data_IF_014523854867
#
_entry.id   IF_014523854867
#
_cell.length_a   1.000
_cell.length_b   1.000
_cell.length_c   1.000
_cell.angle_alpha   90.00
_cell.angle_beta   90.00
_cell.angle_gamma   90.00
#
_symmetry.space_group_name_H-M   'P 1'
#
loop_
_entity.id
_entity.type
_entity.pdbx_description
1 polymer ?
2 non-polymer ?
3 non-polymer ?
4 non-polymer ?
5 non-polymer ?
6 water ?
#
# COMPACT_ATOMS: atom_id res chain seq x y z
N UNK A 1 -10.94 0.88 -19.52
CA UNK A 1 -10.11 2.10 -19.45
C UNK A 1 -8.63 1.79 -19.58
N UNK A 2 -7.87 2.72 -20.15
CA UNK A 2 -6.43 2.55 -20.33
C UNK A 2 -5.60 2.83 -19.07
N UNK A 3 -6.04 3.80 -18.29
CA UNK A 3 -5.33 4.15 -17.06
C UNK A 3 -6.07 3.59 -15.86
N UNK A 4 -5.57 2.49 -15.32
CA UNK A 4 -6.20 1.83 -14.18
C UNK A 4 -5.40 1.98 -12.89
N UNK A 5 -6.11 2.30 -11.81
CA UNK A 5 -5.50 2.47 -10.48
C UNK A 5 -5.95 1.35 -9.55
N UNK A 6 -5.00 0.69 -8.91
CA UNK A 6 -5.28 -0.39 -7.96
C UNK A 6 -4.82 0.07 -6.58
N UNK A 7 -5.73 0.12 -5.62
CA UNK A 7 -5.37 0.56 -4.27
C UNK A 7 -6.17 -0.14 -3.19
N UNK A 8 -5.67 -0.05 -1.96
CA UNK A 8 -6.33 -0.67 -0.83
C UNK A 8 -7.41 0.18 -0.22
N UNK A 9 -8.59 -0.40 -0.04
CA UNK A 9 -9.72 0.33 0.53
C UNK A 9 -9.75 0.33 2.03
N UNK A 10 -8.88 -0.48 2.66
CA UNK A 10 -8.87 -0.58 4.12
C UNK A 10 -7.60 -0.03 4.79
N UNK A 11 -6.79 -0.90 5.39
CA UNK A 11 -5.56 -0.49 6.06
C UNK A 11 -4.33 -1.18 5.48
N UNK A 12 -4.36 -1.47 4.18
CA UNK A 12 -3.23 -2.13 3.58
C UNK A 12 -3.33 -3.64 3.60
N UNK A 13 -2.45 -4.31 2.87
CA UNK A 13 -2.39 -5.76 2.79
C UNK A 13 -3.69 -6.46 2.34
N UNK A 14 -4.46 -5.77 1.51
CA UNK A 14 -5.71 -6.30 0.99
C UNK A 14 -5.43 -7.24 -0.15
N UNK A 15 -4.20 -7.22 -0.68
CA UNK A 15 -3.86 -8.10 -1.80
C UNK A 15 -3.68 -7.38 -3.11
N UNK A 16 -3.11 -6.17 -3.01
CA UNK A 16 -2.86 -5.31 -4.17
C UNK A 16 -1.80 -5.88 -5.12
N UNK A 17 -0.70 -6.34 -4.56
CA UNK A 17 0.39 -6.90 -5.37
C UNK A 17 -0.06 -8.01 -6.30
N UNK A 18 -0.83 -8.94 -5.76
CA UNK A 18 -1.32 -10.06 -6.56
C UNK A 18 -2.15 -9.54 -7.73
N UNK A 19 -3.11 -8.67 -7.43
CA UNK A 19 -3.97 -8.14 -8.48
C UNK A 19 -3.18 -7.38 -9.54
N UNK A 20 -2.13 -6.66 -9.12
CA UNK A 20 -1.31 -5.91 -10.06
C UNK A 20 -0.61 -6.86 -11.03
N UNK A 21 0.09 -7.86 -10.48
CA UNK A 21 0.78 -8.86 -11.29
C UNK A 21 -0.20 -9.53 -12.27
N UNK A 22 -1.37 -9.91 -11.77
CA UNK A 22 -2.39 -10.54 -12.59
C UNK A 22 -2.91 -9.64 -13.71
N UNK A 23 -3.17 -8.38 -13.41
CA UNK A 23 -3.71 -7.47 -14.42
C UNK A 23 -2.70 -6.85 -15.38
N UNK A 24 -1.41 -6.88 -15.04
CA UNK A 24 -0.43 -6.28 -15.94
C UNK A 24 -0.09 -7.11 -17.17
N UNK A 25 -0.92 -8.11 -17.44
CA UNK A 25 -0.73 -8.95 -18.60
C UNK A 25 -0.97 -8.09 -19.83
N UNK A 26 -1.94 -7.17 -19.73
CA UNK A 26 -2.26 -6.28 -20.83
C UNK A 26 -1.76 -4.84 -20.68
N UNK A 27 -0.87 -4.59 -19.72
CA UNK A 27 -0.35 -3.24 -19.49
C UNK A 27 1.06 -3.03 -20.03
N UNK A 28 1.36 -1.79 -20.38
CA UNK A 28 2.68 -1.40 -20.87
C UNK A 28 3.49 -0.87 -19.69
N UNK A 29 2.82 -0.15 -18.80
CA UNK A 29 3.48 0.44 -17.64
C UNK A 29 2.76 0.14 -16.33
N UNK A 30 3.54 0.10 -15.26
CA UNK A 30 3.01 -0.09 -13.92
C UNK A 30 3.76 0.95 -13.09
N UNK A 31 3.02 1.80 -12.38
CA UNK A 31 3.60 2.90 -11.61
C UNK A 31 3.29 2.94 -10.11
N UNK A 32 4.32 2.99 -9.28
CA UNK A 32 4.16 3.15 -7.84
C UNK A 32 4.18 4.69 -7.70
N UNK A 33 3.24 5.25 -6.94
CA UNK A 33 3.16 6.71 -6.83
C UNK A 33 3.29 7.28 -5.42
N UNK A 34 3.42 6.42 -4.41
CA UNK A 34 3.58 6.87 -3.02
C UNK A 34 4.07 5.76 -2.11
N UNK A 35 4.45 6.11 -0.90
CA UNK A 35 4.97 5.14 0.02
C UNK A 35 6.44 4.93 -0.28
N UNK A 36 7.02 3.89 0.30
CA UNK A 36 8.43 3.60 0.09
C UNK A 36 8.58 2.12 0.31
N UNK A 37 9.58 1.70 1.08
CA UNK A 37 9.76 0.28 1.30
C UNK A 37 9.04 -0.27 2.55
N UNK A 38 8.09 0.50 3.07
CA UNK A 38 7.30 0.03 4.21
C UNK A 38 6.26 -0.96 3.67
N UNK A 39 6.02 -0.89 2.36
CA UNK A 39 5.08 -1.74 1.67
C UNK A 39 5.65 -3.14 1.46
N UNK A 40 4.76 -4.13 1.52
CA UNK A 40 5.15 -5.51 1.32
C UNK A 40 4.03 -6.13 0.53
N UNK A 41 4.25 -6.30 -0.77
CA UNK A 41 3.26 -6.86 -1.69
C UNK A 41 3.71 -8.24 -2.15
N UNK A 42 2.92 -9.26 -1.80
CA UNK A 42 3.26 -10.64 -2.14
C UNK A 42 2.70 -11.18 -3.45
N UNK A 43 3.56 -11.83 -4.23
CA UNK A 43 3.14 -12.42 -5.50
C UNK A 43 3.47 -13.91 -5.46
N UNK A 44 2.55 -14.74 -5.91
CA UNK A 44 2.75 -16.20 -5.94
C UNK A 44 2.38 -16.73 -7.31
N UNK A 45 3.40 -17.09 -8.08
CA UNK A 45 3.21 -17.62 -9.42
C UNK A 45 3.61 -19.08 -9.44
N UNK A 46 2.66 -19.96 -9.72
CA UNK A 46 2.91 -21.40 -9.74
C UNK A 46 3.60 -21.87 -8.46
N UNK A 47 3.14 -21.32 -7.33
CA UNK A 47 3.73 -21.70 -6.06
C UNK A 47 4.96 -20.94 -5.63
N UNK A 48 5.63 -20.27 -6.56
CA UNK A 48 6.83 -19.49 -6.22
C UNK A 48 6.38 -18.16 -5.60
N UNK A 49 6.94 -17.83 -4.44
CA UNK A 49 6.57 -16.59 -3.76
C UNK A 49 7.58 -15.45 -3.85
N UNK A 50 7.12 -14.30 -4.31
CA UNK A 50 7.95 -13.11 -4.44
C UNK A 50 7.36 -12.02 -3.55
N UNK A 51 8.19 -11.37 -2.75
CA UNK A 51 7.75 -10.28 -1.91
C UNK A 51 8.51 -9.03 -2.29
N UNK A 52 7.81 -8.10 -2.92
CA UNK A 52 8.39 -6.84 -3.34
C UNK A 52 8.09 -5.79 -2.28
N UNK A 53 8.86 -4.72 -2.27
CA UNK A 53 8.66 -3.66 -1.31
C UNK A 53 8.66 -2.30 -1.98
N UNK A 54 9.67 -2.07 -2.81
CA UNK A 54 9.81 -0.80 -3.50
C UNK A 54 9.55 -0.90 -5.00
N UNK A 55 9.98 -2.02 -5.57
CA UNK A 55 9.84 -2.28 -7.02
C UNK A 55 8.41 -2.63 -7.39
N UNK A 56 7.83 -1.93 -8.39
CA UNK A 56 6.45 -2.21 -8.82
C UNK A 56 6.20 -3.70 -9.10
N UNK A 57 4.98 -4.15 -8.81
CA UNK A 57 4.58 -5.54 -8.98
C UNK A 57 4.52 -6.08 -10.40
N UNK A 58 4.89 -5.27 -11.38
CA UNK A 58 4.89 -5.74 -12.74
C UNK A 58 6.30 -6.14 -13.17
N UNK A 59 7.22 -6.20 -12.22
CA UNK A 59 8.62 -6.53 -12.50
C UNK A 59 8.90 -7.93 -13.08
N UNK A 60 8.00 -8.89 -12.85
CA UNK A 60 8.20 -10.24 -13.35
C UNK A 60 7.81 -10.41 -14.82
N UNK A 61 7.13 -9.44 -15.39
CA UNK A 61 6.70 -9.50 -16.78
C UNK A 61 7.62 -8.72 -17.70
N UNK A 62 8.05 -9.34 -18.78
CA UNK A 62 8.98 -8.72 -19.73
C UNK A 62 8.35 -7.63 -20.59
N UNK A 63 7.03 -7.69 -20.75
CA UNK A 63 6.36 -6.69 -21.57
C UNK A 63 6.05 -5.39 -20.83
N UNK A 64 6.26 -5.36 -19.52
CA UNK A 64 5.95 -4.16 -18.75
C UNK A 64 7.17 -3.42 -18.28
N UNK A 65 7.08 -2.11 -18.33
CA UNK A 65 8.14 -1.25 -17.85
C UNK A 65 7.65 -0.75 -16.49
N UNK A 66 8.38 -1.09 -15.43
CA UNK A 66 8.05 -0.68 -14.07
C UNK A 66 8.63 0.70 -13.78
N UNK A 67 7.82 1.56 -13.17
CA UNK A 67 8.22 2.93 -12.86
C UNK A 67 7.94 3.34 -11.41
N UNK A 68 8.92 3.98 -10.78
CA UNK A 68 8.78 4.47 -9.41
C UNK A 68 8.57 5.98 -9.58
N UNK A 69 7.33 6.44 -9.39
CA UNK A 69 7.03 7.85 -9.58
C UNK A 69 7.63 8.73 -8.52
N UNK A 70 7.57 10.04 -8.74
CA UNK A 70 8.13 11.01 -7.80
C UNK A 70 7.56 11.00 -6.39
N UNK A 71 6.36 10.45 -6.23
CA UNK A 71 5.72 10.38 -4.93
C UNK A 71 6.40 9.41 -3.96
N UNK A 72 7.13 8.45 -4.51
CA UNK A 72 7.83 7.47 -3.71
C UNK A 72 9.10 8.04 -3.09
N UNK A 73 9.33 7.73 -1.81
CA UNK A 73 10.54 8.16 -1.11
C UNK A 73 11.45 6.94 -1.22
N UNK A 74 12.55 7.11 -1.95
CA UNK A 74 13.50 6.03 -2.25
C UNK A 74 14.70 5.80 -1.36
N UNK A 75 14.83 4.56 -0.89
CA UNK A 75 15.98 4.18 -0.08
C UNK A 75 16.95 3.50 -1.03
N UNK A 76 18.10 4.14 -1.31
CA UNK A 76 19.10 3.57 -2.22
C UNK A 76 19.58 2.17 -1.77
N UNK A 77 19.61 1.97 -0.46
CA UNK A 77 20.04 0.70 0.11
C UNK A 77 18.95 -0.35 -0.05
N UNK A 78 17.69 0.06 0.14
CA UNK A 78 16.58 -0.87 0.01
C UNK A 78 16.46 -1.34 -1.43
N UNK A 79 16.62 -0.40 -2.37
CA UNK A 79 16.52 -0.71 -3.80
C UNK A 79 17.58 -1.70 -4.29
N UNK A 80 18.82 -1.45 -3.90
CA UNK A 80 19.94 -2.31 -4.30
C UNK A 80 19.74 -3.74 -3.83
N UNK A 81 19.30 -3.91 -2.59
CA UNK A 81 19.06 -5.22 -2.00
C UNK A 81 17.92 -5.96 -2.72
N UNK A 82 16.90 -5.19 -3.12
CA UNK A 82 15.75 -5.77 -3.80
C UNK A 82 16.13 -6.12 -5.24
N UNK A 83 16.89 -5.25 -5.87
CA UNK A 83 17.34 -5.42 -7.24
C UNK A 83 18.19 -6.68 -7.35
N UNK A 84 19.10 -6.85 -6.39
CA UNK A 84 20.01 -7.99 -6.34
C UNK A 84 19.25 -9.32 -6.24
N UNK A 85 18.44 -9.45 -5.18
CA UNK A 85 17.65 -10.66 -4.93
C UNK A 85 16.81 -11.06 -6.14
N UNK A 86 16.34 -10.07 -6.90
CA UNK A 86 15.55 -10.32 -8.10
C UNK A 86 16.42 -10.74 -9.28
N UNK A 87 17.56 -10.08 -9.46
CA UNK A 87 18.46 -10.42 -10.55
C UNK A 87 18.99 -11.84 -10.39
N UNK A 88 19.12 -12.29 -9.15
CA UNK A 88 19.58 -13.65 -8.87
C UNK A 88 18.53 -14.68 -9.25
N UNK A 89 17.29 -14.23 -9.37
CA UNK A 89 16.16 -15.08 -9.74
C UNK A 89 15.83 -14.98 -11.22
N UNK A 90 16.76 -14.45 -12.00
CA UNK A 90 16.56 -14.32 -13.43
C UNK A 90 15.70 -13.17 -13.90
N UNK A 91 15.50 -12.17 -13.04
CA UNK A 91 14.71 -10.99 -13.42
C UNK A 91 15.68 -9.87 -13.77
N UNK A 92 15.73 -9.47 -15.04
CA UNK A 92 16.66 -8.39 -15.37
C UNK A 92 16.06 -7.04 -14.96
N UNK A 93 16.09 -6.75 -13.66
CA UNK A 93 15.53 -5.51 -13.12
C UNK A 93 15.96 -4.26 -13.86
N UNK A 94 17.26 -4.02 -13.91
CA UNK A 94 17.80 -2.84 -14.58
C UNK A 94 17.31 -2.63 -16.01
N UNK A 95 16.86 -3.70 -16.66
CA UNK A 95 16.35 -3.61 -18.02
C UNK A 95 14.92 -3.11 -18.06
N UNK A 96 14.17 -3.30 -16.97
CA UNK A 96 12.78 -2.85 -16.95
C UNK A 96 12.34 -1.83 -15.90
N UNK A 97 13.26 -1.41 -15.03
CA UNK A 97 12.92 -0.43 -14.01
C UNK A 97 13.44 0.98 -14.30
N UNK A 98 12.54 1.95 -14.26
CA UNK A 98 12.87 3.36 -14.46
C UNK A 98 12.42 4.11 -13.21
N UNK A 99 12.96 5.30 -12.99
CA UNK A 99 12.58 6.05 -11.80
C UNK A 99 12.65 7.58 -11.95
N UNK A 100 11.95 8.28 -11.06
CA UNK A 100 11.89 9.72 -11.08
C UNK A 100 13.05 10.39 -10.33
N UNK A 101 13.59 11.45 -10.91
CA UNK A 101 14.68 12.18 -10.28
C UNK A 101 14.10 13.05 -9.18
N UNK A 102 12.78 13.18 -9.15
CA UNK A 102 12.12 13.97 -8.13
C UNK A 102 11.83 13.15 -6.86
N UNK A 103 12.15 11.86 -6.87
CA UNK A 103 11.92 11.02 -5.69
C UNK A 103 12.84 11.43 -4.55
N UNK A 104 12.29 11.68 -3.35
CA UNK A 104 13.17 12.06 -2.25
C UNK A 104 13.92 10.81 -1.73
N UNK A 105 15.11 11.01 -1.17
CA UNK A 105 15.92 9.91 -0.67
C UNK A 105 15.73 9.62 0.82
N UNK A 106 15.72 8.34 1.16
CA UNK A 106 15.62 7.91 2.55
C UNK A 106 17.05 7.49 2.88
N UNK A 107 17.71 8.20 3.80
CA UNK A 107 19.07 7.83 4.18
C UNK A 107 19.07 7.37 5.63
N UNK A 108 20.24 7.01 6.15
CA UNK A 108 20.35 6.50 7.53
C UNK A 108 19.77 7.35 8.65
N UNK A 109 19.97 8.65 8.60
CA UNK A 109 19.46 9.51 9.64
C UNK A 109 17.94 9.49 9.73
N UNK A 110 17.29 9.22 8.59
CA UNK A 110 15.83 9.13 8.53
C UNK A 110 15.34 7.96 9.37
N UNK A 111 16.03 6.82 9.26
CA UNK A 111 15.67 5.64 10.03
C UNK A 111 15.95 5.88 11.51
N UNK A 112 17.06 6.57 11.78
CA UNK A 112 17.44 6.90 13.15
C UNK A 112 16.36 7.77 13.77
N UNK A 113 15.97 8.82 13.05
CA UNK A 113 14.93 9.74 13.52
C UNK A 113 13.62 9.02 13.75
N UNK A 114 13.30 8.09 12.87
CA UNK A 114 12.07 7.32 12.97
C UNK A 114 12.04 6.55 14.31
N UNK A 115 13.11 5.83 14.61
CA UNK A 115 13.22 5.05 15.85
C UNK A 115 13.17 5.96 17.07
N UNK A 116 13.89 7.09 16.99
CA UNK A 116 13.94 8.05 18.07
C UNK A 116 12.57 8.64 18.41
N UNK A 117 11.87 9.12 17.39
CA UNK A 117 10.55 9.71 17.60
C UNK A 117 9.56 8.69 18.19
N UNK A 118 9.67 7.45 17.72
CA UNK A 118 8.79 6.39 18.19
C UNK A 118 9.06 6.04 19.66
N UNK A 119 10.32 6.17 20.08
CA UNK A 119 10.70 5.88 21.46
C UNK A 119 10.23 7.03 22.36
N UNK A 120 10.25 8.24 21.81
CA UNK A 120 9.81 9.43 22.51
C UNK A 120 8.30 9.43 22.69
N UNK A 121 7.59 8.75 21.78
CA UNK A 121 6.14 8.65 21.84
C UNK A 121 5.70 7.71 22.96
N UNK A 122 6.53 6.70 23.23
CA UNK A 122 6.23 5.75 24.28
C UNK A 122 4.95 4.96 24.03
N UNK A 123 3.97 5.14 24.91
CA UNK A 123 2.70 4.43 24.80
C UNK A 123 1.88 4.93 23.61
N UNK A 124 2.05 6.20 23.28
CA UNK A 124 1.33 6.81 22.17
C UNK A 124 2.06 6.55 20.84
N UNK A 125 2.91 5.54 20.82
CA UNK A 125 3.66 5.18 19.61
C UNK A 125 2.72 4.80 18.48
N UNK A 126 3.04 5.31 17.30
CA UNK A 126 2.27 5.07 16.08
C UNK A 126 2.41 3.62 15.64
N UNK A 127 3.62 3.08 15.75
CA UNK A 127 3.88 1.72 15.35
C UNK A 127 4.32 1.70 13.90
N UNK A 128 5.27 2.57 13.56
CA UNK A 128 5.76 2.66 12.19
C UNK A 128 6.54 1.41 11.81
N UNK A 129 6.87 1.28 10.53
CA UNK A 129 7.64 0.12 10.07
C UNK A 129 9.14 0.35 10.29
N UNK A 130 9.48 1.51 10.88
CA UNK A 130 10.86 1.86 11.16
C UNK A 130 11.78 1.96 9.95
N UNK A 131 11.23 2.28 8.79
CA UNK A 131 12.00 2.40 7.56
C UNK A 131 12.35 3.85 7.20
N UNK A 132 12.10 4.79 8.11
CA UNK A 132 12.41 6.19 7.83
C UNK A 132 11.49 6.90 6.85
N UNK A 133 10.30 6.36 6.64
CA UNK A 133 9.34 6.94 5.71
C UNK A 133 8.87 8.34 6.12
N UNK A 134 8.29 8.45 7.31
CA UNK A 134 7.82 9.73 7.81
C UNK A 134 8.85 10.85 7.72
N UNK A 135 10.05 10.66 8.31
CA UNK A 135 11.11 11.67 8.28
C UNK A 135 11.48 12.10 6.87
N UNK A 136 11.51 11.15 5.94
CA UNK A 136 11.84 11.47 4.55
C UNK A 136 10.81 12.39 3.92
N UNK A 137 9.54 12.21 4.25
CA UNK A 137 8.47 13.07 3.73
C UNK A 137 8.54 14.45 4.36
N UNK A 138 9.01 14.52 5.61
CA UNK A 138 9.16 15.79 6.32
C UNK A 138 10.24 16.64 5.67
N UNK A 139 11.38 16.03 5.39
CA UNK A 139 12.49 16.73 4.75
C UNK A 139 12.04 17.28 3.40
N UNK A 140 11.15 16.56 2.73
CA UNK A 140 10.63 16.96 1.43
C UNK A 140 9.79 18.24 1.58
N UNK A 141 8.77 18.15 2.43
CA UNK A 141 7.88 19.27 2.71
C UNK A 141 8.63 20.47 3.29
N UNK A 142 9.65 20.21 4.09
CA UNK A 142 10.46 21.27 4.66
C UNK A 142 11.39 21.84 3.59
N UNK A 143 11.44 21.21 2.42
CA UNK A 143 12.29 21.65 1.32
C UNK A 143 13.80 21.61 1.64
N UNK A 144 14.19 20.70 2.53
CA UNK A 144 15.59 20.56 2.88
C UNK A 144 16.11 19.21 2.44
N UNK A 145 15.20 18.34 2.04
CA UNK A 145 15.58 16.99 1.62
C UNK A 145 16.24 16.81 0.27
N UNK A 146 17.01 15.73 0.17
CA UNK A 146 17.73 15.37 -1.03
C UNK A 146 16.86 14.48 -1.91
N UNK A 147 17.00 14.63 -3.22
CA UNK A 147 16.24 13.85 -4.19
C UNK A 147 17.21 13.12 -5.10
N UNK A 148 16.72 12.17 -5.88
CA UNK A 148 17.56 11.40 -6.80
C UNK A 148 18.35 12.31 -7.74
N UNK A 149 17.70 13.40 -8.16
CA UNK A 149 18.35 14.34 -9.05
C UNK A 149 19.62 14.95 -8.50
N UNK A 150 19.74 15.03 -7.17
CA UNK A 150 20.93 15.60 -6.55
C UNK A 150 22.19 14.75 -6.78
N UNK A 151 22.00 13.45 -6.96
CA UNK A 151 23.12 12.54 -7.18
C UNK A 151 23.88 12.88 -8.46
N UNK A 152 23.27 13.66 -9.33
CA UNK A 152 23.88 14.05 -10.59
C UNK A 152 25.15 14.90 -10.48
N UNK A 153 25.30 15.63 -9.38
CA UNK A 153 26.49 16.45 -9.14
C UNK A 153 27.01 16.02 -7.80
N UNK A 154 27.93 15.06 -7.82
CA UNK A 154 28.50 14.52 -6.58
C UNK A 154 29.20 15.53 -5.68
N UNK A 155 29.73 16.59 -6.27
CA UNK A 155 30.41 17.63 -5.51
C UNK A 155 29.40 18.37 -4.65
N UNK A 156 28.37 18.94 -5.28
CA UNK A 156 27.34 19.68 -4.55
C UNK A 156 26.44 18.79 -3.68
N UNK A 157 26.36 17.50 -4.00
CA UNK A 157 25.55 16.57 -3.21
C UNK A 157 26.16 16.41 -1.82
N UNK A 158 27.50 16.42 -1.78
CA UNK A 158 28.23 16.29 -0.53
C UNK A 158 28.04 17.55 0.31
N UNK A 159 27.93 18.70 -0.37
CA UNK A 159 27.70 19.96 0.32
C UNK A 159 26.31 19.94 0.95
N UNK A 160 25.31 19.59 0.15
CA UNK A 160 23.92 19.52 0.61
C UNK A 160 23.69 18.51 1.75
N UNK A 161 24.23 17.31 1.57
CA UNK A 161 24.10 16.27 2.58
C UNK A 161 24.74 16.70 3.90
N UNK A 162 25.88 17.38 3.81
CA UNK A 162 26.59 17.85 4.99
C UNK A 162 25.67 18.73 5.82
N UNK A 163 25.04 19.72 5.18
CA UNK A 163 24.13 20.65 5.84
C UNK A 163 22.95 19.95 6.54
N UNK A 164 22.23 19.13 5.79
CA UNK A 164 21.07 18.41 6.29
C UNK A 164 21.41 17.54 7.49
N UNK A 165 22.50 16.79 7.39
CA UNK A 165 22.93 15.92 8.47
C UNK A 165 23.35 16.67 9.71
N UNK A 166 23.94 17.85 9.51
CA UNK A 166 24.34 18.71 10.63
C UNK A 166 23.09 18.99 11.46
N UNK A 167 22.01 19.34 10.76
CA UNK A 167 20.73 19.65 11.39
C UNK A 167 20.13 18.48 12.16
N UNK A 168 20.11 17.31 11.52
CA UNK A 168 19.53 16.12 12.12
C UNK A 168 20.34 15.52 13.24
N UNK A 169 21.66 15.59 13.13
CA UNK A 169 22.54 15.05 14.16
C UNK A 169 22.39 15.84 15.46
N UNK A 170 22.29 17.15 15.34
CA UNK A 170 22.11 18.02 16.50
C UNK A 170 20.91 17.56 17.31
N UNK A 171 19.79 17.34 16.64
CA UNK A 171 18.58 16.93 17.32
C UNK A 171 18.65 15.49 17.80
N UNK A 172 19.33 14.63 17.04
CA UNK A 172 19.47 13.23 17.45
C UNK A 172 20.25 13.13 18.75
N UNK A 173 21.38 13.82 18.80
CA UNK A 173 22.26 13.83 19.95
C UNK A 173 21.73 14.66 21.12
N UNK A 174 21.54 15.95 20.88
CA UNK A 174 21.06 16.88 21.89
C UNK A 174 19.65 16.68 22.43
N UNK A 175 18.65 16.60 21.54
CA UNK A 175 17.26 16.43 21.98
C UNK A 175 16.87 14.99 22.35
N UNK A 176 17.12 14.05 21.43
CA UNK A 176 16.78 12.66 21.64
C UNK A 176 17.81 11.83 22.41
N UNK A 177 18.96 12.44 22.71
CA UNK A 177 20.05 11.78 23.44
C UNK A 177 20.46 10.46 22.78
N UNK A 178 20.36 10.43 21.45
CA UNK A 178 20.71 9.25 20.69
C UNK A 178 22.04 9.40 19.96
N UNK A 179 22.44 8.32 19.33
CA UNK A 179 23.68 8.23 18.59
C UNK A 179 23.64 8.96 17.24
N UNK A 180 24.67 9.78 16.98
CA UNK A 180 24.77 10.53 15.72
C UNK A 180 25.03 9.60 14.54
N UNK A 181 24.65 10.05 13.34
CA UNK A 181 24.83 9.27 12.11
C UNK A 181 26.08 9.73 11.39
N UNK A 182 26.97 8.81 11.03
CA UNK A 182 28.21 9.19 10.37
C UNK A 182 28.05 9.66 8.92
N UNK A 183 28.44 10.92 8.69
CA UNK A 183 28.34 11.54 7.38
C UNK A 183 29.12 10.83 6.28
N UNK A 184 30.32 10.35 6.60
CA UNK A 184 31.17 9.67 5.63
C UNK A 184 30.60 8.32 5.22
N UNK A 185 30.03 7.60 6.19
CA UNK A 185 29.42 6.29 5.92
C UNK A 185 28.29 6.52 4.93
N UNK A 186 27.43 7.48 5.23
CA UNK A 186 26.30 7.80 4.35
C UNK A 186 26.82 8.27 2.99
N UNK A 187 27.78 9.19 2.99
CA UNK A 187 28.32 9.71 1.75
C UNK A 187 28.94 8.63 0.88
N UNK A 188 29.66 7.70 1.51
CA UNK A 188 30.30 6.61 0.77
C UNK A 188 29.30 5.63 0.21
N UNK A 189 28.40 5.16 1.08
CA UNK A 189 27.35 4.22 0.69
C UNK A 189 26.52 4.73 -0.46
N UNK A 190 26.02 5.95 -0.34
CA UNK A 190 25.19 6.56 -1.36
C UNK A 190 25.94 6.74 -2.68
N UNK A 191 27.15 7.25 -2.58
CA UNK A 191 27.96 7.50 -3.76
C UNK A 191 28.38 6.20 -4.44
N UNK A 192 28.38 5.12 -3.67
CA UNK A 192 28.75 3.81 -4.17
C UNK A 192 27.68 3.16 -5.04
N UNK A 193 26.57 3.86 -5.27
CA UNK A 193 25.47 3.35 -6.09
C UNK A 193 24.80 4.45 -6.89
N UNK A 194 25.32 5.67 -6.78
CA UNK A 194 24.77 6.82 -7.48
C UNK A 194 24.57 6.62 -8.98
N UNK A 195 25.58 6.05 -9.62
CA UNK A 195 25.55 5.80 -11.06
C UNK A 195 24.51 4.80 -11.49
N UNK A 196 24.16 3.87 -10.61
CA UNK A 196 23.15 2.87 -10.92
C UNK A 196 21.77 3.54 -10.90
N UNK A 197 21.54 4.37 -9.88
CA UNK A 197 20.28 5.09 -9.71
C UNK A 197 20.05 6.11 -10.80
N UNK A 198 21.07 6.91 -11.10
CA UNK A 198 20.91 7.93 -12.13
C UNK A 198 20.76 7.39 -13.54
N UNK A 199 21.28 6.19 -13.79
CA UNK A 199 21.16 5.59 -15.13
C UNK A 199 19.73 5.16 -15.42
N UNK A 200 18.92 4.99 -14.38
CA UNK A 200 17.53 4.59 -14.53
C UNK A 200 16.55 5.75 -14.57
N UNK A 201 17.06 6.97 -14.47
CA UNK A 201 16.20 8.16 -14.47
C UNK A 201 15.50 8.48 -15.80
N UNK A 202 14.24 8.87 -15.69
CA UNK A 202 13.43 9.26 -16.86
C UNK A 202 12.46 10.36 -16.37
N UNK A 203 12.02 11.22 -17.29
CA UNK A 203 11.04 12.28 -16.96
C UNK A 203 9.70 11.52 -16.95
N UNK A 204 9.34 10.99 -15.80
CA UNK A 204 8.12 10.21 -15.64
C UNK A 204 6.87 10.93 -16.12
N UNK A 205 6.72 12.18 -15.72
CA UNK A 205 5.56 12.98 -16.09
C UNK A 205 5.35 13.06 -17.61
N UNK A 206 6.40 13.40 -18.34
CA UNK A 206 6.30 13.52 -19.79
C UNK A 206 6.01 12.15 -20.42
N UNK A 207 6.70 11.11 -19.92
CA UNK A 207 6.52 9.76 -20.42
C UNK A 207 5.06 9.31 -20.29
N UNK A 208 4.48 9.50 -19.10
CA UNK A 208 3.10 9.12 -18.85
C UNK A 208 2.13 9.86 -19.75
N UNK A 209 2.47 11.10 -20.11
CA UNK A 209 1.62 11.90 -20.98
C UNK A 209 1.66 11.36 -22.41
N UNK A 210 2.82 10.80 -22.80
CA UNK A 210 2.98 10.24 -24.12
C UNK A 210 2.21 8.92 -24.24
N UNK A 211 2.29 8.11 -23.19
CA UNK A 211 1.60 6.84 -23.13
C UNK A 211 0.11 7.08 -23.26
N UNK A 212 -0.35 8.14 -22.60
CA UNK A 212 -1.76 8.51 -22.60
C UNK A 212 -2.19 8.81 -24.03
N UNK A 213 -1.36 9.58 -24.72
CA UNK A 213 -1.64 9.95 -26.11
C UNK A 213 -1.56 8.78 -27.08
N UNK A 214 -0.73 7.78 -26.77
CA UNK A 214 -0.60 6.60 -27.62
C UNK A 214 -1.67 5.56 -27.28
N UNK A 215 -2.34 5.77 -26.16
CA UNK A 215 -3.37 4.83 -25.73
C UNK A 215 -2.79 3.58 -25.08
N UNK A 216 -1.58 3.69 -24.54
CA UNK A 216 -0.95 2.55 -23.89
C UNK A 216 -1.70 2.26 -22.59
N UNK A 217 -1.68 1.00 -22.16
CA UNK A 217 -2.34 0.65 -20.91
C UNK A 217 -1.38 0.93 -19.77
N UNK A 218 -1.84 1.68 -18.77
CA UNK A 218 -1.01 2.01 -17.62
C UNK A 218 -1.70 1.61 -16.33
N UNK A 219 -0.96 1.01 -15.41
CA UNK A 219 -1.53 0.64 -14.14
C UNK A 219 -0.78 1.34 -13.01
N UNK A 220 -1.54 1.88 -12.06
CA UNK A 220 -0.97 2.55 -10.90
C UNK A 220 -1.17 1.62 -9.73
N UNK A 221 -0.07 1.28 -9.08
CA UNK A 221 -0.13 0.38 -7.97
C UNK A 221 -0.04 1.14 -6.67
N UNK A 222 -1.08 1.06 -5.85
CA UNK A 222 -1.07 1.77 -4.60
C UNK A 222 -0.37 1.04 -3.47
N UNK A 223 0.04 1.82 -2.46
CA UNK A 223 0.69 1.28 -1.27
C UNK A 223 -0.16 1.65 -0.06
N UNK A 224 -0.06 0.87 0.99
CA UNK A 224 -0.85 1.07 2.21
C UNK A 224 -2.33 1.00 1.88
N UNK A 225 -3.16 1.73 2.63
CA UNK A 225 -4.59 1.69 2.37
C UNK A 225 -5.22 3.04 2.65
N UNK A 226 -6.46 3.22 2.20
CA UNK A 226 -7.19 4.47 2.37
C UNK A 226 -7.23 5.03 3.78
N UNK A 227 -7.55 4.21 4.78
CA UNK A 227 -7.62 4.72 6.15
C UNK A 227 -6.27 5.09 6.77
N UNK A 228 -5.20 4.89 6.02
CA UNK A 228 -3.86 5.25 6.48
C UNK A 228 -3.44 6.56 5.82
N UNK A 229 -4.35 7.17 5.07
CA UNK A 229 -4.09 8.43 4.39
C UNK A 229 -3.68 9.51 5.40
N UNK A 230 -2.66 10.30 5.06
CA UNK A 230 -2.18 11.36 5.94
C UNK A 230 -3.23 12.45 6.24
N UNK A 231 -4.13 12.68 5.29
CA UNK A 231 -5.18 13.69 5.42
C UNK A 231 -6.52 13.15 5.93
N UNK A 232 -7.00 12.13 5.24
CA UNK A 232 -8.28 11.52 5.50
C UNK A 232 -8.31 10.29 6.40
N UNK A 233 -7.12 9.78 6.74
CA UNK A 233 -7.04 8.60 7.59
C UNK A 233 -7.13 8.90 9.07
N UNK A 234 -6.98 7.84 9.88
CA UNK A 234 -7.06 7.94 11.33
C UNK A 234 -5.86 8.62 11.98
N UNK A 235 -5.65 9.89 11.63
CA UNK A 235 -4.56 10.71 12.13
C UNK A 235 -4.53 10.65 13.67
N UNK A 236 -3.33 10.56 14.28
CA UNK A 236 -1.99 10.51 13.69
C UNK A 236 -1.51 9.08 13.41
N UNK A 237 -2.40 8.10 13.55
CA UNK A 237 -2.05 6.71 13.31
C UNK A 237 -2.25 6.43 11.83
N UNK A 238 -1.37 7.05 11.04
CA UNK A 238 -1.43 6.95 9.60
C UNK A 238 -0.01 6.94 9.05
N UNK A 239 0.08 6.75 7.74
CA UNK A 239 1.35 6.80 7.04
C UNK A 239 1.45 8.25 6.54
N UNK A 240 2.66 8.72 6.32
CA UNK A 240 2.88 10.09 5.91
C UNK A 240 2.62 10.43 4.46
N UNK A 241 1.92 9.59 3.72
CA UNK A 241 1.64 9.90 2.32
C UNK A 241 0.15 9.78 2.03
N UNK A 242 -0.29 10.33 0.91
CA UNK A 242 -1.68 10.23 0.50
C UNK A 242 -1.83 8.90 -0.21
N UNK A 243 -2.56 7.98 0.42
CA UNK A 243 -2.79 6.64 -0.10
C UNK A 243 -4.05 6.59 -0.96
N UNK A 244 -4.82 7.67 -0.94
CA UNK A 244 -6.03 7.73 -1.73
C UNK A 244 -5.70 8.10 -3.17
N UNK A 245 -6.65 7.85 -4.07
CA UNK A 245 -6.51 8.09 -5.51
C UNK A 245 -5.95 9.42 -5.96
N UNK A 246 -6.07 10.46 -5.15
CA UNK A 246 -5.52 11.75 -5.51
C UNK A 246 -4.00 11.72 -5.57
N UNK A 247 -3.43 10.77 -4.81
CA UNK A 247 -1.99 10.61 -4.76
C UNK A 247 -1.42 10.12 -6.08
N UNK A 248 -2.28 9.55 -6.93
CA UNK A 248 -1.85 9.07 -8.25
C UNK A 248 -1.31 10.24 -9.06
N UNK A 249 -2.05 11.35 -9.04
CA UNK A 249 -1.65 12.52 -9.79
C UNK A 249 -0.44 13.24 -9.21
N UNK A 250 -0.49 13.57 -7.92
CA UNK A 250 0.61 14.27 -7.28
C UNK A 250 1.89 13.45 -7.30
N UNK A 251 1.73 12.14 -7.21
CA UNK A 251 2.87 11.25 -7.19
C UNK A 251 3.38 10.67 -8.51
N UNK A 252 2.78 11.04 -9.64
CA UNK A 252 3.26 10.52 -10.91
C UNK A 252 3.34 11.59 -12.00
N UNK A 253 2.56 12.66 -11.84
CA UNK A 253 2.54 13.71 -12.84
C UNK A 253 1.38 13.57 -13.80
N UNK A 254 0.55 12.53 -13.62
CA UNK A 254 -0.59 12.31 -14.50
C UNK A 254 -1.79 13.17 -14.13
N UNK A 255 -2.30 13.93 -15.09
CA UNK A 255 -3.46 14.78 -14.84
C UNK A 255 -4.62 13.96 -14.32
N UNK A 256 -5.30 14.40 -13.24
CA UNK A 256 -6.43 13.65 -12.68
C UNK A 256 -7.55 13.31 -13.66
N UNK A 257 -7.75 14.12 -14.70
CA UNK A 257 -8.82 13.80 -15.64
C UNK A 257 -8.50 12.58 -16.49
N UNK A 258 -7.30 12.03 -16.35
CA UNK A 258 -6.93 10.86 -17.16
C UNK A 258 -7.01 9.54 -16.41
N UNK A 259 -7.51 9.59 -15.18
CA UNK A 259 -7.69 8.37 -14.40
C UNK A 259 -9.03 7.80 -14.90
N UNK A 260 -8.97 6.66 -15.55
CA UNK A 260 -10.16 6.03 -16.12
C UNK A 260 -10.93 5.09 -15.24
N UNK A 261 -10.23 4.23 -14.52
CA UNK A 261 -10.88 3.25 -13.69
C UNK A 261 -10.12 3.08 -12.38
N UNK A 262 -10.81 3.23 -11.26
CA UNK A 262 -10.15 3.07 -9.96
C UNK A 262 -10.67 1.79 -9.34
N UNK A 263 -9.80 0.80 -9.24
CA UNK A 263 -10.17 -0.49 -8.68
C UNK A 263 -9.76 -0.57 -7.21
N UNK A 264 -10.73 -0.75 -6.33
CA UNK A 264 -10.40 -0.84 -4.92
C UNK A 264 -10.24 -2.28 -4.48
N UNK A 265 -9.12 -2.59 -3.86
CA UNK A 265 -8.88 -3.95 -3.38
C UNK A 265 -9.56 -4.06 -2.01
N UNK A 266 -10.43 -5.05 -1.88
CA UNK A 266 -11.22 -5.25 -0.69
C UNK A 266 -11.11 -6.67 -0.14
N UNK A 267 -10.56 -6.81 1.05
CA UNK A 267 -10.44 -8.13 1.69
C UNK A 267 -11.79 -8.52 2.30
N UNK A 268 -12.07 -9.81 2.41
CA UNK A 268 -13.35 -10.26 2.94
C UNK A 268 -13.54 -9.99 4.42
N UNK A 269 -12.45 -9.71 5.12
CA UNK A 269 -12.51 -9.37 6.54
C UNK A 269 -11.53 -8.21 6.69
N UNK A 270 -11.25 -7.79 7.91
CA UNK A 270 -10.34 -6.66 8.08
C UNK A 270 -9.08 -6.95 8.85
N UNK A 271 -8.05 -6.17 8.54
CA UNK A 271 -6.77 -6.26 9.24
C UNK A 271 -6.18 -4.87 9.41
N UNK A 272 -5.29 -4.77 10.38
CA UNK A 272 -4.59 -3.54 10.67
C UNK A 272 -3.36 -3.96 11.46
N UNK A 273 -2.22 -3.36 11.13
CA UNK A 273 -0.99 -3.67 11.85
C UNK A 273 -0.34 -2.34 12.21
N UNK A 274 -0.26 -2.10 13.51
CA UNK A 274 0.26 -0.84 14.02
C UNK A 274 -0.84 -0.34 14.93
N UNK A 275 -0.59 0.74 15.67
CA UNK A 275 -1.58 1.31 16.57
C UNK A 275 -2.71 2.03 15.83
N UNK A 276 -3.83 2.25 16.50
CA UNK A 276 -4.93 2.95 15.87
C UNK A 276 -6.30 2.34 16.00
N UNK A 277 -7.36 3.11 15.76
CA UNK A 277 -8.77 2.69 15.84
C UNK A 277 -9.06 1.51 14.92
N UNK A 278 -9.96 0.64 15.35
CA UNK A 278 -10.34 -0.54 14.59
C UNK A 278 -11.59 -1.12 15.28
N UNK A 279 -12.76 -0.53 15.00
CA UNK A 279 -14.07 -0.93 15.55
C UNK A 279 -14.46 -2.40 15.50
N UNK A 280 -14.26 -3.02 14.34
CA UNK A 280 -14.63 -4.42 14.16
C UNK A 280 -13.57 -5.44 14.61
N UNK A 281 -12.58 -4.97 15.36
CA UNK A 281 -11.52 -5.85 15.84
C UNK A 281 -12.06 -6.95 16.72
N UNK A 282 -11.70 -8.19 16.38
CA UNK A 282 -12.09 -9.37 17.12
C UNK A 282 -10.99 -9.71 18.11
N UNK A 283 -11.38 -10.18 19.29
CA UNK A 283 -10.38 -10.55 20.29
C UNK A 283 -10.57 -12.00 20.70
N UNK A 284 -11.67 -12.58 20.26
CA UNK A 284 -12.01 -13.96 20.59
C UNK A 284 -11.36 -15.01 19.69
N UNK A 285 -11.97 -16.19 19.66
CA UNK A 285 -11.49 -17.32 18.88
C UNK A 285 -11.62 -17.11 17.37
N UNK A 286 -12.66 -16.40 16.96
CA UNK A 286 -12.87 -16.12 15.53
C UNK A 286 -11.75 -15.22 15.03
N UNK A 287 -11.24 -14.35 15.91
CA UNK A 287 -10.15 -13.47 15.54
C UNK A 287 -8.90 -14.28 15.27
N UNK A 288 -8.55 -15.15 16.22
CA UNK A 288 -7.38 -16.01 16.09
C UNK A 288 -7.53 -16.89 14.85
N UNK A 289 -8.77 -17.26 14.54
CA UNK A 289 -9.04 -18.09 13.36
C UNK A 289 -8.71 -17.36 12.06
N UNK A 290 -9.20 -16.13 11.93
CA UNK A 290 -8.95 -15.32 10.74
C UNK A 290 -7.45 -15.12 10.57
N UNK A 291 -6.76 -14.80 11.66
CA UNK A 291 -5.33 -14.59 11.65
C UNK A 291 -4.58 -15.85 11.18
N UNK A 292 -4.90 -16.98 11.81
CA UNK A 292 -4.28 -18.26 11.49
C UNK A 292 -4.55 -18.75 10.07
N UNK A 293 -5.83 -18.78 9.71
CA UNK A 293 -6.22 -19.25 8.40
C UNK A 293 -5.84 -18.27 7.29
N UNK A 294 -5.74 -16.99 7.63
CA UNK A 294 -5.36 -15.99 6.66
C UNK A 294 -3.86 -15.76 6.61
N UNK A 295 -3.14 -16.35 7.56
CA UNK A 295 -1.69 -16.20 7.64
C UNK A 295 -1.33 -14.72 7.76
N UNK A 296 -2.08 -14.00 8.58
CA UNK A 296 -1.89 -12.57 8.77
C UNK A 296 -0.68 -12.13 9.58
N UNK A 297 0.44 -11.92 8.90
CA UNK A 297 1.69 -11.47 9.50
C UNK A 297 2.31 -10.47 8.54
N UNK A 298 2.81 -9.36 9.07
CA UNK A 298 3.41 -8.31 8.25
C UNK A 298 4.43 -8.78 7.24
N UNK A 299 4.20 -8.48 5.97
CA UNK A 299 5.13 -8.89 4.92
C UNK A 299 6.43 -8.08 4.97
N UNK A 300 6.44 -7.01 5.76
CA UNK A 300 7.61 -6.15 5.85
C UNK A 300 8.31 -6.27 7.20
N UNK A 301 7.53 -6.29 8.28
CA UNK A 301 8.10 -6.36 9.61
C UNK A 301 7.86 -7.70 10.33
N UNK A 302 6.95 -8.51 9.81
CA UNK A 302 6.67 -9.78 10.42
C UNK A 302 5.73 -9.69 11.61
N UNK A 303 5.24 -8.49 11.90
CA UNK A 303 4.32 -8.31 13.01
C UNK A 303 3.00 -9.03 12.71
N UNK A 304 2.40 -9.66 13.70
CA UNK A 304 1.13 -10.33 13.46
C UNK A 304 0.09 -9.23 13.31
N UNK A 305 -0.77 -9.36 12.32
CA UNK A 305 -1.79 -8.36 12.06
C UNK A 305 -3.04 -8.57 12.91
N UNK A 306 -3.73 -7.47 13.20
CA UNK A 306 -4.97 -7.51 13.98
C UNK A 306 -6.05 -7.88 12.99
N UNK A 307 -7.02 -8.68 13.41
CA UNK A 307 -8.08 -9.07 12.49
C UNK A 307 -9.45 -8.65 13.02
N UNK A 308 -10.44 -8.64 12.14
CA UNK A 308 -11.79 -8.28 12.52
C UNK A 308 -12.73 -8.53 11.38
N UNK A 309 -13.99 -8.16 11.56
CA UNK A 309 -14.97 -8.35 10.49
C UNK A 309 -14.88 -7.21 9.48
N UNK A 310 -15.45 -7.42 8.30
CA UNK A 310 -15.47 -6.39 7.26
C UNK A 310 -16.31 -5.22 7.77
N UNK A 311 -15.81 -4.01 7.60
CA UNK A 311 -16.50 -2.81 8.04
C UNK A 311 -16.99 -2.01 6.83
N UNK A 312 -18.26 -2.16 6.49
CA UNK A 312 -18.81 -1.44 5.34
C UNK A 312 -18.94 0.07 5.55
N UNK A 313 -18.92 0.52 6.81
CA UNK A 313 -19.02 1.95 7.09
C UNK A 313 -17.71 2.58 6.62
N UNK A 314 -16.59 2.01 7.07
CA UNK A 314 -15.26 2.49 6.69
C UNK A 314 -15.02 2.32 5.17
N UNK A 315 -15.50 1.20 4.62
CA UNK A 315 -15.36 0.92 3.20
C UNK A 315 -16.14 1.97 2.39
N UNK A 316 -17.32 2.37 2.88
CA UNK A 316 -18.09 3.38 2.16
C UNK A 316 -17.31 4.69 2.09
N UNK A 317 -16.47 4.95 3.09
CA UNK A 317 -15.66 6.17 3.07
C UNK A 317 -14.62 6.05 1.96
N UNK A 318 -14.04 4.86 1.81
CA UNK A 318 -13.05 4.58 0.79
C UNK A 318 -13.68 4.71 -0.60
N UNK A 319 -14.96 4.37 -0.70
CA UNK A 319 -15.69 4.46 -1.97
C UNK A 319 -15.71 5.92 -2.45
N UNK A 320 -16.05 6.84 -1.55
CA UNK A 320 -16.12 8.25 -1.93
C UNK A 320 -14.80 9.00 -2.09
N UNK A 321 -13.84 8.76 -1.20
CA UNK A 321 -12.56 9.45 -1.30
C UNK A 321 -11.82 9.12 -2.59
N UNK A 322 -11.99 7.89 -3.07
CA UNK A 322 -11.31 7.42 -4.27
C UNK A 322 -12.09 7.35 -5.57
N UNK A 323 -13.38 7.68 -5.51
CA UNK A 323 -14.29 7.58 -6.66
C UNK A 323 -14.14 6.21 -7.29
N UNK A 324 -14.24 5.19 -6.45
CA UNK A 324 -14.10 3.80 -6.89
C UNK A 324 -15.04 3.43 -8.01
N UNK A 325 -14.51 2.65 -8.94
CA UNK A 325 -15.30 2.21 -10.06
C UNK A 325 -15.82 0.80 -9.79
N UNK A 326 -15.00 0.00 -9.11
CA UNK A 326 -15.36 -1.38 -8.79
C UNK A 326 -14.46 -1.90 -7.68
N UNK A 327 -14.75 -3.12 -7.21
CA UNK A 327 -13.97 -3.76 -6.16
C UNK A 327 -13.38 -5.07 -6.64
N UNK A 328 -12.40 -5.55 -5.90
CA UNK A 328 -11.78 -6.85 -6.15
C UNK A 328 -11.75 -7.48 -4.78
N UNK A 329 -12.71 -8.36 -4.51
CA UNK A 329 -12.81 -9.03 -3.22
C UNK A 329 -11.74 -10.10 -3.10
N UNK A 330 -10.99 -10.07 -2.01
CA UNK A 330 -9.94 -11.05 -1.81
C UNK A 330 -10.08 -11.82 -0.50
N UNK A 331 -9.42 -12.97 -0.44
CA UNK A 331 -9.43 -13.84 0.72
C UNK A 331 -10.80 -14.37 1.16
N UNK A 332 -11.71 -14.49 0.19
CA UNK A 332 -13.04 -15.01 0.49
C UNK A 332 -12.87 -16.39 1.09
N UNK A 333 -11.93 -17.14 0.51
CA UNK A 333 -11.61 -18.50 0.89
C UNK A 333 -11.18 -18.68 2.34
N UNK A 334 -10.78 -17.60 3.02
CA UNK A 334 -10.37 -17.74 4.40
C UNK A 334 -11.62 -17.84 5.30
N UNK A 335 -12.75 -17.38 4.77
CA UNK A 335 -14.02 -17.42 5.49
C UNK A 335 -14.70 -18.79 5.49
N UNK A 336 -14.10 -19.76 4.81
CA UNK A 336 -14.66 -21.11 4.73
C UNK A 336 -14.75 -21.84 6.08
N UNK A 337 -15.86 -22.53 6.29
CA UNK A 337 -16.05 -23.27 7.52
C UNK A 337 -16.77 -22.55 8.66
N UNK A 338 -16.64 -21.23 8.72
CA UNK A 338 -17.30 -20.43 9.75
C UNK A 338 -18.82 -20.57 9.72
N UNK A 339 -19.43 -20.69 10.90
CA UNK A 339 -20.88 -20.85 11.02
C UNK A 339 -21.61 -19.62 10.50
N UNK A 340 -21.13 -18.45 10.92
CA UNK A 340 -21.73 -17.18 10.52
C UNK A 340 -20.67 -16.12 10.24
N UNK A 341 -20.98 -15.21 9.32
CA UNK A 341 -20.09 -14.11 8.99
C UNK A 341 -20.83 -12.80 9.25
N UNK A 342 -20.17 -11.89 9.92
CA UNK A 342 -20.77 -10.60 10.21
C UNK A 342 -20.13 -9.51 9.35
N UNK A 343 -20.80 -8.37 9.25
CA UNK A 343 -20.29 -7.26 8.50
C UNK A 343 -20.89 -6.00 9.10
N UNK A 344 -20.03 -5.17 9.66
CA UNK A 344 -20.44 -3.93 10.29
C UNK A 344 -21.19 -3.05 9.32
N UNK A 345 -22.39 -2.62 9.69
CA UNK A 345 -23.21 -1.78 8.81
C UNK A 345 -23.47 -0.37 9.32
N UNK A 346 -23.07 -0.12 10.57
CA UNK A 346 -23.26 1.20 11.18
C UNK A 346 -22.43 1.31 12.44
N UNK A 347 -22.31 2.52 12.98
CA UNK A 347 -21.56 2.75 14.20
C UNK A 347 -22.47 3.32 15.26
N UNK A 348 -22.29 2.89 16.50
CA UNK A 348 -23.04 3.43 17.61
C UNK A 348 -22.02 4.38 18.23
N UNK A 349 -22.34 5.66 18.23
CA UNK A 349 -21.44 6.66 18.80
C UNK A 349 -21.56 6.67 20.32
N UNK A 350 -20.50 7.10 21.01
CA UNK A 350 -20.45 7.17 22.47
C UNK A 350 -21.61 7.94 23.10
N UNK A 351 -22.24 8.81 22.32
CA UNK A 351 -23.37 9.61 22.82
C UNK A 351 -24.73 8.99 22.56
N UNK A 352 -24.73 7.82 21.96
CA UNK A 352 -26.00 7.15 21.68
C UNK A 352 -26.45 7.16 20.25
N UNK A 353 -25.96 8.11 19.46
CA UNK A 353 -26.35 8.19 18.05
C UNK A 353 -25.86 7.02 17.22
N UNK A 354 -26.67 6.61 16.26
CA UNK A 354 -26.33 5.55 15.34
C UNK A 354 -25.95 6.29 14.05
N UNK A 355 -24.69 6.20 13.65
CA UNK A 355 -24.24 6.88 12.44
C UNK A 355 -23.81 5.89 11.37
N UNK A 356 -23.75 6.36 10.13
CA UNK A 356 -23.35 5.52 9.01
C UNK A 356 -22.15 6.10 8.26
N UNK A 357 -21.51 7.08 8.87
CA UNK A 357 -20.30 7.71 8.33
C UNK A 357 -19.23 7.54 9.39
N UNK A 358 -17.96 7.56 8.98
CA UNK A 358 -16.86 7.39 9.93
C UNK A 358 -16.38 8.70 10.49
N UNK A 359 -15.78 8.66 11.70
CA UNK A 359 -15.24 9.88 12.32
C UNK A 359 -13.93 10.10 11.56
N UNK A 360 -13.26 11.22 11.75
CA UNK A 360 -12.01 11.44 11.03
C UNK A 360 -10.78 11.10 11.86
N UNK A 361 -10.35 12.04 12.71
CA UNK A 361 -9.17 11.85 13.56
C UNK A 361 -9.36 10.69 14.54
N UNK A 362 -8.25 10.05 14.90
CA UNK A 362 -8.27 8.91 15.81
C UNK A 362 -8.98 9.13 17.14
N UNK A 363 -8.85 10.32 17.71
CA UNK A 363 -9.49 10.62 18.98
C UNK A 363 -11.01 10.51 18.92
N UNK A 364 -11.57 10.74 17.74
CA UNK A 364 -13.02 10.68 17.54
C UNK A 364 -13.59 9.27 17.32
N UNK A 365 -12.74 8.26 17.38
CA UNK A 365 -13.20 6.89 17.21
C UNK A 365 -13.29 6.23 18.59
N UNK A 366 -12.58 6.81 19.55
CA UNK A 366 -12.50 6.34 20.93
C UNK A 366 -13.61 5.42 21.44
N UNK A 367 -14.85 5.90 21.51
CA UNK A 367 -15.89 5.05 22.03
C UNK A 367 -16.84 4.39 21.04
N UNK A 368 -16.50 4.44 19.77
CA UNK A 368 -17.34 3.88 18.72
C UNK A 368 -17.51 2.36 18.82
N UNK A 369 -18.73 1.90 18.61
CA UNK A 369 -19.04 0.48 18.67
C UNK A 369 -19.69 0.07 17.35
N UNK A 370 -19.28 -1.08 16.80
CA UNK A 370 -19.86 -1.53 15.53
C UNK A 370 -21.25 -2.13 15.71
N UNK A 371 -22.11 -1.97 14.71
CA UNK A 371 -23.44 -2.52 14.73
C UNK A 371 -23.45 -3.52 13.59
N UNK A 372 -23.45 -4.80 13.92
CA UNK A 372 -23.40 -5.85 12.91
C UNK A 372 -24.68 -6.28 12.25
N UNK A 373 -24.48 -7.14 11.26
CA UNK A 373 -25.52 -7.75 10.48
C UNK A 373 -24.90 -9.14 10.32
N UNK A 374 -25.56 -10.15 10.86
CA UNK A 374 -25.03 -11.50 10.80
C UNK A 374 -25.56 -12.27 9.60
N UNK A 375 -24.69 -13.04 8.96
CA UNK A 375 -25.06 -13.84 7.81
C UNK A 375 -24.52 -15.25 7.97
N UNK A 376 -25.20 -16.23 7.36
CA UNK A 376 -24.77 -17.62 7.45
C UNK A 376 -23.49 -17.87 6.66
N UNK A 377 -22.57 -18.63 7.26
CA UNK A 377 -21.33 -18.93 6.57
C UNK A 377 -21.50 -20.09 5.61
N UNK A 378 -20.42 -20.81 5.34
CA UNK A 378 -20.44 -21.97 4.45
C UNK A 378 -19.29 -22.90 4.81
N UNK A 379 -19.56 -24.21 4.82
CA UNK A 379 -18.55 -25.22 5.16
C UNK A 379 -17.79 -25.69 3.93
N UNK A 380 -18.43 -25.56 2.77
CA UNK A 380 -17.81 -25.95 1.51
C UNK A 380 -16.62 -25.05 1.20
N UNK A 381 -15.62 -25.63 0.57
CA UNK A 381 -14.39 -24.91 0.23
C UNK A 381 -14.53 -24.10 -1.07
N UNK A 382 -14.08 -22.84 -1.03
CA UNK A 382 -14.15 -21.96 -2.20
C UNK A 382 -12.75 -21.68 -2.74
N UNK A 383 -11.74 -22.20 -2.05
CA UNK A 383 -10.35 -22.00 -2.46
C UNK A 383 -10.07 -22.45 -3.89
N UNK A 384 -9.37 -21.61 -4.64
CA UNK A 384 -9.02 -21.92 -6.01
C UNK A 384 -10.15 -21.93 -7.02
N UNK A 385 -11.39 -21.71 -6.56
CA UNK A 385 -12.54 -21.69 -7.45
C UNK A 385 -12.41 -20.54 -8.46
N UNK A 386 -12.55 -20.87 -9.74
CA UNK A 386 -12.41 -19.89 -10.81
C UNK A 386 -13.69 -19.62 -11.60
N UNK A 387 -14.83 -19.94 -10.99
CA UNK A 387 -16.13 -19.71 -11.61
C UNK A 387 -17.18 -19.50 -10.52
N UNK A 388 -18.02 -18.47 -10.70
CA UNK A 388 -19.07 -18.18 -9.72
C UNK A 388 -19.83 -19.43 -9.35
N UNK A 389 -20.10 -20.24 -10.37
CA UNK A 389 -20.83 -21.50 -10.23
C UNK A 389 -20.25 -22.38 -9.13
N UNK A 390 -18.94 -22.31 -8.93
CA UNK A 390 -18.31 -23.12 -7.91
C UNK A 390 -18.45 -22.53 -6.51
N UNK A 391 -19.11 -21.38 -6.42
CA UNK A 391 -19.29 -20.71 -5.12
C UNK A 391 -20.61 -21.07 -4.44
N UNK A 392 -20.55 -21.44 -3.15
CA UNK A 392 -21.75 -21.80 -2.39
C UNK A 392 -22.71 -20.62 -2.37
N UNK A 393 -24.01 -20.89 -2.34
CA UNK A 393 -25.01 -19.84 -2.34
C UNK A 393 -24.77 -18.77 -1.27
N UNK A 394 -24.39 -19.21 -0.07
CA UNK A 394 -24.12 -18.28 1.03
C UNK A 394 -22.99 -17.32 0.69
N UNK A 395 -22.04 -17.78 -0.13
CA UNK A 395 -20.93 -16.95 -0.55
C UNK A 395 -21.45 -15.86 -1.49
N UNK A 396 -22.29 -16.26 -2.41
CA UNK A 396 -22.88 -15.32 -3.37
C UNK A 396 -23.73 -14.25 -2.71
N UNK A 397 -24.46 -14.61 -1.66
CA UNK A 397 -25.30 -13.65 -0.94
C UNK A 397 -24.42 -12.65 -0.19
N UNK A 398 -23.32 -13.16 0.36
CA UNK A 398 -22.35 -12.34 1.08
C UNK A 398 -21.76 -11.32 0.13
N UNK A 399 -21.46 -11.76 -1.09
CA UNK A 399 -20.92 -10.90 -2.11
C UNK A 399 -21.94 -9.86 -2.55
N UNK A 400 -23.19 -10.29 -2.74
CA UNK A 400 -24.25 -9.37 -3.17
C UNK A 400 -24.60 -8.34 -2.12
N UNK A 401 -24.51 -8.74 -0.86
CA UNK A 401 -24.82 -7.85 0.24
C UNK A 401 -23.82 -6.72 0.27
N UNK A 402 -22.53 -7.06 0.15
CA UNK A 402 -21.45 -6.07 0.14
C UNK A 402 -21.75 -5.06 -0.97
N UNK A 403 -22.11 -5.56 -2.14
CA UNK A 403 -22.42 -4.67 -3.26
C UNK A 403 -23.62 -3.79 -2.91
N UNK A 404 -24.60 -4.38 -2.22
CA UNK A 404 -25.80 -3.63 -1.84
C UNK A 404 -25.47 -2.51 -0.88
N UNK A 405 -24.73 -2.84 0.18
CA UNK A 405 -24.35 -1.87 1.19
C UNK A 405 -23.38 -0.81 0.66
N UNK A 406 -22.69 -1.15 -0.42
CA UNK A 406 -21.69 -0.25 -0.97
C UNK A 406 -22.11 0.54 -2.20
N UNK A 407 -22.90 -0.07 -3.08
CA UNK A 407 -23.31 0.61 -4.29
C UNK A 407 -22.21 0.57 -5.35
N UNK A 408 -21.26 -0.34 -5.17
CA UNK A 408 -20.12 -0.52 -6.09
C UNK A 408 -20.05 -2.01 -6.43
N UNK A 409 -19.91 -2.36 -7.71
CA UNK A 409 -19.83 -3.76 -8.14
C UNK A 409 -18.49 -4.45 -7.85
N UNK A 410 -18.55 -5.73 -7.52
CA UNK A 410 -17.33 -6.51 -7.28
C UNK A 410 -17.01 -7.15 -8.63
N UNK A 411 -16.00 -6.62 -9.29
CA UNK A 411 -15.59 -7.10 -10.62
C UNK A 411 -14.61 -8.23 -10.67
N UNK A 412 -13.92 -8.49 -9.57
CA UNK A 412 -12.93 -9.57 -9.52
C UNK A 412 -12.99 -10.20 -8.14
N UNK A 413 -12.95 -11.52 -8.07
CA UNK A 413 -12.99 -12.22 -6.79
C UNK A 413 -11.76 -13.11 -6.73
N UNK A 414 -11.00 -12.99 -5.66
CA UNK A 414 -9.79 -13.80 -5.49
C UNK A 414 -10.11 -14.91 -4.48
N UNK A 415 -9.74 -16.13 -4.84
CA UNK A 415 -10.01 -17.31 -4.01
C UNK A 415 -8.75 -18.09 -3.59
N UNK A 416 -7.59 -17.45 -3.65
CA UNK A 416 -6.34 -18.09 -3.27
C UNK A 416 -5.18 -17.17 -3.56
N UNK A 417 -3.98 -17.42 -3.03
CA UNK A 417 -2.81 -16.56 -3.26
C UNK A 417 -2.19 -16.61 -4.65
N UNK A 418 -2.24 -17.76 -5.30
CA UNK A 418 -1.65 -17.90 -6.64
C UNK A 418 -2.33 -17.03 -7.67
N UNK A 419 -1.55 -16.54 -8.63
CA UNK A 419 -2.00 -15.68 -9.71
C UNK A 419 -3.27 -16.21 -10.38
N UNK A 420 -3.31 -17.51 -10.64
CA UNK A 420 -4.43 -18.17 -11.30
C UNK A 420 -5.69 -18.44 -10.46
N UNK A 421 -5.57 -18.35 -9.14
CA UNK A 421 -6.71 -18.58 -8.24
C UNK A 421 -7.55 -17.30 -8.18
N UNK A 422 -8.19 -16.99 -9.30
CA UNK A 422 -8.97 -15.77 -9.40
C UNK A 422 -10.08 -15.95 -10.42
N UNK A 423 -10.99 -14.98 -10.47
CA UNK A 423 -12.07 -14.97 -11.43
C UNK A 423 -12.40 -13.52 -11.73
N UNK A 424 -12.04 -13.09 -12.94
CA UNK A 424 -12.28 -11.73 -13.40
C UNK A 424 -13.67 -11.63 -14.02
N UNK A 425 -14.62 -11.06 -13.30
CA UNK A 425 -15.97 -10.92 -13.83
C UNK A 425 -15.96 -9.78 -14.82
N UNK A 426 -14.99 -8.88 -14.67
CA UNK A 426 -14.86 -7.73 -15.55
C UNK A 426 -13.44 -7.17 -15.48
N UNK A 427 -12.85 -6.93 -16.64
CA UNK A 427 -11.50 -6.37 -16.71
C UNK A 427 -11.58 -4.85 -16.76
N UNK A 428 -10.90 -4.17 -15.83
CA UNK A 428 -10.89 -2.71 -15.74
C UNK A 428 -10.42 -2.06 -17.05
N UNK A 429 -9.56 -2.75 -17.78
CA UNK A 429 -9.05 -2.25 -19.04
C UNK A 429 -10.10 -2.27 -20.14
N UNK A 430 -10.98 -3.26 -20.09
CA UNK A 430 -12.04 -3.40 -21.07
C UNK A 430 -13.23 -2.52 -20.71
N UNK A 431 -13.39 -2.24 -19.42
CA UNK A 431 -14.50 -1.45 -18.90
C UNK A 431 -14.32 0.06 -19.04
#
# INVERSE_FOLDING_TARGET
>A
GNNVVVLGTQWGDEGKGKIVDLLTERAKYVVRYQGGHNAGHTLVINGEKTVLHLIPSGILRENVTSIIGNGVVLSPAALMKEMKELEDRGIPVRERLLLSEACPLILDYHVALDNAREKARGAKAIGTTGRGIGPAYEDKVARRGLRVGDLFDKETFAEKLKEVMEYHNFQLVNYYKAEAVDYQKVLDDTMAVADILTSMVVDVSDLLDQARQRGDFVMFEGAQGTLLDIDHGTYPYVTSSNTTAGGVATGSGLGPRYVDYVLGILKAYSTRVGAGPFPTELFDETGEFLCKQGNEFGATTGRRRRTGWLDTVAVRRAVQLNSLSGFCLTKLDVLDGLKEVKLCVAYRMPDGREVTTTPLAADDWKGVEPIYETMPGWSESTFGVKDRSGLPQAALNYIKRIEELTGVPIDIISTGPDRTETMILRDPFDA
#
